data_IF_353969672511
#
_entry.id   IF_353969672511
#
_cell.length_a   1.000
_cell.length_b   1.000
_cell.length_c   1.000
_cell.angle_alpha   90.00
_cell.angle_beta   90.00
_cell.angle_gamma   90.00
#
_symmetry.space_group_name_H-M   'P 1'
#
loop_
_entity.id
_entity.type
_entity.pdbx_description
1 polymer ?
#
# COMPACT_ATOMS: atom_id res chain seq x y z
N UNK A 1 50.91 -59.71 -8.86
CA UNK A 1 50.70 -58.33 -8.80
C UNK A 1 49.55 -58.20 -8.84
N UNK A 2 48.49 -57.36 -8.04
CA UNK A 2 47.63 -56.80 -8.02
C UNK A 2 47.82 -55.66 -7.92
N UNK A 3 46.82 -54.57 -8.63
CA UNK A 3 46.91 -53.33 -9.10
C UNK A 3 46.11 -52.67 -8.02
N UNK A 4 46.25 -51.33 -7.40
CA UNK A 4 44.91 -50.84 -6.45
C UNK A 4 44.14 -50.14 -7.64
N UNK A 5 42.79 -50.16 -7.20
CA UNK A 5 42.03 -49.68 -7.85
C UNK A 5 41.84 -47.93 -7.05
N UNK A 6 42.55 -46.78 -8.02
CA UNK A 6 42.44 -45.45 -7.62
C UNK A 6 40.37 -44.99 -7.46
N UNK A 7 40.28 -44.28 -6.73
CA UNK A 7 39.59 -43.79 -6.29
C UNK A 7 39.03 -42.43 -6.89
N UNK A 8 37.42 -42.85 -7.64
CA UNK A 8 37.15 -41.80 -8.21
C UNK A 8 37.02 -40.58 -7.23
N UNK A 9 37.26 -39.42 -7.47
CA UNK A 9 37.47 -38.40 -6.57
C UNK A 9 36.43 -37.58 -7.26
N UNK A 10 34.81 -38.13 -6.86
CA UNK A 10 33.87 -37.59 -7.32
C UNK A 10 33.60 -36.69 -5.95
N UNK A 11 34.10 -35.10 -6.25
CA UNK A 11 33.96 -33.85 -5.52
C UNK A 11 32.48 -33.72 -4.89
N UNK A 12 32.06 -34.10 -3.81
CA UNK A 12 30.93 -33.48 -3.16
C UNK A 12 30.45 -32.38 -2.92
N UNK A 13 31.38 -31.10 -3.39
CA UNK A 13 30.88 -29.95 -3.49
C UNK A 13 30.55 -29.80 -5.00
N UNK A 14 31.33 -30.76 -5.98
CA UNK A 14 30.76 -30.72 -7.55
C UNK A 14 29.07 -31.22 -7.58
N UNK A 15 29.17 -31.90 -6.78
CA UNK A 15 27.39 -32.71 -6.90
C UNK A 15 26.42 -31.54 -6.29
N UNK A 16 27.57 -30.57 -5.13
CA UNK A 16 26.13 -29.73 -4.84
C UNK A 16 26.34 -28.35 -5.65
N UNK A 17 27.28 -28.46 -6.40
CA UNK A 17 27.00 -27.56 -7.14
C UNK A 17 26.11 -27.66 -8.55
N UNK A 18 26.20 -28.71 -9.13
CA UNK A 18 25.33 -29.35 -10.01
C UNK A 18 24.13 -29.37 -9.47
N UNK A 19 23.55 -30.05 -8.71
CA UNK A 19 22.26 -30.33 -7.94
C UNK A 19 21.84 -29.09 -7.66
N UNK A 20 22.51 -28.29 -6.74
CA UNK A 20 21.60 -26.72 -6.45
C UNK A 20 21.64 -25.81 -7.98
N UNK A 21 22.12 -26.27 -9.29
CA UNK A 21 21.57 -25.30 -9.72
C UNK A 21 20.63 -25.65 -10.74
N UNK A 22 20.57 -27.16 -10.45
CA UNK A 22 19.23 -27.71 -11.40
C UNK A 22 18.11 -27.63 -10.68
N UNK A 23 18.13 -27.24 -9.13
CA UNK A 23 16.86 -27.00 -8.59
C UNK A 23 16.46 -25.44 -8.60
N UNK A 24 17.49 -24.85 -8.78
CA UNK A 24 17.13 -23.56 -8.70
C UNK A 24 16.43 -22.42 -9.74
N UNK A 25 16.44 -23.09 -10.98
CA UNK A 25 15.80 -23.16 -11.80
C UNK A 25 14.36 -23.50 -11.92
N UNK A 26 14.06 -24.60 -11.14
CA UNK A 26 12.09 -24.82 -11.40
C UNK A 26 11.51 -24.16 -10.39
N UNK A 27 11.99 -23.72 -9.50
CA UNK A 27 11.24 -22.84 -8.24
C UNK A 27 10.39 -21.91 -8.89
N UNK A 28 11.78 -20.98 -9.99
CA UNK A 28 10.90 -19.69 -10.39
C UNK A 28 9.79 -20.29 -11.69
N UNK A 29 9.88 -20.96 -12.31
CA UNK A 29 9.52 -21.43 -13.31
C UNK A 29 7.73 -22.05 -13.18
N UNK A 30 7.15 -20.98 -12.99
CA UNK A 30 5.79 -21.05 -12.69
C UNK A 30 5.34 -20.13 -11.65
N UNK A 31 6.07 -19.47 -10.94
CA UNK A 31 5.49 -18.36 -9.80
C UNK A 31 5.21 -17.02 -11.05
N UNK A 32 3.67 -16.88 -11.33
CA UNK A 32 3.07 -15.73 -11.74
C UNK A 32 3.05 -15.16 -10.61
N UNK A 33 4.12 -13.65 -10.63
CA UNK A 33 3.98 -13.08 -9.47
C UNK A 33 2.43 -12.30 -10.16
N UNK A 34 1.26 -12.23 -9.21
CA UNK A 34 0.19 -11.49 -9.45
C UNK A 34 0.94 -9.88 -9.52
N UNK A 35 0.46 -9.64 -10.75
CA UNK A 35 0.41 -8.23 -10.74
C UNK A 35 -1.09 -7.06 -9.60
N UNK A 36 -0.88 -7.11 -8.16
CA UNK A 36 -1.90 -6.28 -7.65
C UNK A 36 -1.38 -4.78 -8.04
N UNK A 37 -2.08 -4.50 -9.36
CA UNK A 37 -2.09 -2.85 -9.23
C UNK A 37 -3.38 -2.91 -8.91
N UNK A 38 -3.27 -2.02 -7.43
CA UNK A 38 -4.18 -1.33 -6.69
C UNK A 38 -5.18 -0.34 -7.56
N UNK A 39 -6.36 -0.94 -8.10
CA UNK A 39 -6.76 -0.39 -9.23
C UNK A 39 -8.48 0.22 -7.74
N UNK A 40 -8.06 0.53 -6.81
CA UNK A 40 -9.07 0.51 -5.89
C UNK A 40 -8.99 2.30 -5.67
N UNK A 41 -9.67 2.70 -5.30
CA UNK A 41 -10.15 4.53 -5.78
C UNK A 41 -9.45 4.79 -4.35
N UNK A 42 -8.13 4.80 -4.34
CA UNK A 42 -7.30 4.95 -2.60
C UNK A 42 -8.14 6.24 -2.45
N UNK A 43 -9.32 6.93 -1.98
CA UNK A 43 -9.75 8.16 -0.90
C UNK A 43 -9.50 7.46 0.46
N UNK A 44 -8.49 8.36 1.64
CA UNK A 44 -8.19 8.41 2.73
C UNK A 44 -9.94 9.37 2.84
N UNK A 45 -10.97 8.27 3.12
CA UNK A 45 -11.89 9.03 3.88
C UNK A 45 -11.77 9.74 5.37
N UNK A 46 -12.39 10.96 5.17
CA UNK A 46 -12.59 11.59 6.47
C UNK A 46 -13.84 12.14 6.63
N UNK A 47 -14.35 11.80 8.29
CA UNK A 47 -15.16 12.34 8.84
C UNK A 47 -15.16 13.10 10.47
N UNK A 48 -16.17 14.34 10.20
CA UNK A 48 -15.83 15.42 11.24
C UNK A 48 -17.16 15.38 12.00
N UNK A 49 -15.99 15.42 13.17
CA UNK A 49 -17.30 15.36 14.42
C UNK A 49 -16.97 16.79 15.11
N UNK A 50 -18.07 17.08 15.57
CA UNK A 50 -18.16 19.13 15.95
C UNK A 50 -17.27 20.17 15.00
N UNK A 51 -18.54 20.79 14.43
CA UNK A 51 -18.54 21.69 13.19
C UNK A 51 -17.94 23.15 13.76
N UNK A 52 -17.51 23.45 15.06
CA UNK A 52 -16.95 24.52 15.26
C UNK A 52 -15.85 25.15 14.70
N UNK A 53 -15.41 26.28 14.78
CA UNK A 53 -14.28 26.81 14.11
C UNK A 53 -12.64 25.82 14.37
N UNK A 54 -12.46 24.97 14.72
CA UNK A 54 -11.53 24.16 15.18
C UNK A 54 -11.74 22.74 14.30
N UNK A 55 -12.30 22.16 14.36
CA UNK A 55 -12.81 20.96 13.77
C UNK A 55 -13.02 21.52 12.56
N UNK A 56 -13.82 22.78 11.65
CA UNK A 56 -13.45 23.13 10.32
C UNK A 56 -12.18 23.06 9.96
N UNK A 57 -11.35 24.09 10.76
CA UNK A 57 -10.18 24.18 10.13
C UNK A 57 -9.45 22.97 10.46
N UNK A 58 -9.65 21.63 11.20
CA UNK A 58 -8.90 20.79 10.74
C UNK A 58 -9.13 19.66 9.84
N UNK A 59 -10.75 19.73 9.44
CA UNK A 59 -10.74 19.37 8.15
C UNK A 59 -10.43 19.90 7.05
N UNK A 60 -10.25 21.66 6.87
CA UNK A 60 -9.66 22.23 5.49
C UNK A 60 -8.40 21.83 6.04
N UNK A 61 -7.38 21.91 6.90
CA UNK A 61 -6.30 21.28 6.59
C UNK A 61 -5.91 19.77 6.27
N UNK A 62 -6.74 18.55 6.56
CA UNK A 62 -6.52 17.64 6.33
C UNK A 62 -7.11 17.71 4.13
N UNK A 63 -8.19 17.97 3.76
CA UNK A 63 -8.28 18.40 2.10
C UNK A 63 -7.57 19.13 1.71
N UNK A 64 -6.92 20.04 2.44
CA UNK A 64 -5.98 20.83 1.83
C UNK A 64 -4.61 19.97 1.33
N UNK A 65 -4.22 19.11 1.68
CA UNK A 65 -3.12 18.26 1.26
C UNK A 65 -3.69 18.08 -0.57
N UNK A 66 -2.42 18.19 -1.35
CA UNK A 66 -2.30 18.19 -2.83
C UNK A 66 -2.65 16.61 -2.93
N UNK A 67 -3.22 15.74 -3.82
CA UNK A 67 -3.81 14.61 -4.24
C UNK A 67 -2.11 13.62 -4.74
N UNK A 68 -1.36 14.49 -4.91
CA UNK A 68 -0.11 13.75 -5.18
C UNK A 68 0.76 13.04 -3.94
N UNK A 69 0.34 13.86 -3.15
CA UNK A 69 0.63 13.52 -1.25
C UNK A 69 0.09 12.86 -0.41
N UNK A 70 -1.54 12.73 -0.65
CA UNK A 70 -2.37 12.20 0.00
C UNK A 70 -3.94 12.98 -0.66
N UNK A 71 -4.65 11.86 -0.63
CA UNK A 71 -6.03 11.61 -1.61
C UNK A 71 -6.96 11.82 -0.25
N UNK A 72 -6.97 13.10 0.11
CA UNK A 72 -8.22 12.82 1.54
C UNK A 72 -9.65 13.13 0.75
N UNK A 73 -10.64 12.79 1.31
CA UNK A 73 -12.11 13.21 1.13
C UNK A 73 -12.84 13.27 2.80
N UNK A 74 -13.76 14.27 2.30
CA UNK A 74 -14.73 14.70 3.64
C UNK A 74 -16.02 13.60 2.97
N UNK A 75 -16.46 12.58 4.06
CA UNK A 75 -17.36 11.59 3.40
C UNK A 75 -18.59 12.17 4.35
N UNK A 76 -17.97 12.60 5.42
CA UNK A 76 -19.51 12.71 6.55
C UNK A 76 -18.84 14.03 7.99
N UNK A 77 -20.44 14.48 8.46
CA UNK A 77 -20.33 15.82 9.26
C UNK A 77 -21.22 15.48 10.01
N UNK A 78 -21.03 15.53 11.25
CA UNK A 78 -21.84 15.55 12.43
C UNK A 78 -21.38 16.96 13.38
N UNK A 79 -23.10 17.62 14.24
CA UNK A 79 -22.66 18.67 15.10
C UNK A 79 -24.06 18.40 15.57
N UNK A 80 -24.37 19.12 16.90
CA UNK A 80 -25.62 19.18 17.66
C UNK A 80 -26.51 20.48 17.29
N UNK A 81 -25.91 21.08 16.64
CA UNK A 81 -25.93 22.57 15.94
C UNK A 81 -26.01 22.85 14.45
N UNK A 82 -27.51 22.54 13.62
CA UNK A 82 -27.55 22.64 12.46
C UNK A 82 -27.20 23.93 11.64
N UNK A 83 -27.11 25.10 12.40
CA UNK A 83 -26.63 26.20 12.08
C UNK A 83 -25.13 26.50 11.54
N UNK A 84 -24.51 25.51 13.13
CA UNK A 84 -22.61 24.92 12.66
C UNK A 84 -22.94 24.54 11.54
N UNK A 85 -23.19 22.95 11.95
CA UNK A 85 -22.99 22.16 10.68
C UNK A 85 -23.36 22.83 8.95
N UNK A 86 -24.11 23.47 8.67
CA UNK A 86 -24.42 24.26 7.85
C UNK A 86 -22.98 25.04 6.90
N UNK A 87 -22.86 25.97 8.04
CA UNK A 87 -22.11 27.14 7.63
C UNK A 87 -20.56 26.27 7.60
N UNK A 88 -20.46 25.38 8.74
CA UNK A 88 -18.84 24.54 8.42
C UNK A 88 -18.82 23.82 7.15
N UNK A 89 -19.95 23.21 6.53
CA UNK A 89 -19.88 21.97 5.07
C UNK A 89 -20.16 23.51 4.15
N UNK A 90 -20.45 24.37 4.03
CA UNK A 90 -20.47 25.63 2.97
C UNK A 90 -19.24 25.68 2.80
N UNK A 91 -18.45 26.43 4.19
CA UNK A 91 -16.98 26.76 4.22
C UNK A 91 -15.98 25.78 3.59
N UNK A 92 -16.08 24.47 4.39
CA UNK A 92 -15.59 23.52 3.74
C UNK A 92 -15.97 23.03 2.09
N UNK A 93 -16.82 22.93 1.60
CA UNK A 93 -17.11 22.55 0.45
C UNK A 93 -16.72 24.10 -0.70
N UNK A 94 -16.65 24.83 0.03
CA UNK A 94 -15.93 26.04 -1.22
C UNK A 94 -14.55 25.77 -1.33
N UNK A 95 -13.63 25.26 -0.11
CA UNK A 95 -12.58 25.34 -0.43
C UNK A 95 -12.16 23.58 -0.55
N UNK A 96 -12.35 22.28 -0.55
CA UNK A 96 -12.69 21.31 -1.15
C UNK A 96 -13.24 21.05 -2.49
N UNK A 97 -14.27 21.42 -2.83
CA UNK A 97 -14.79 21.30 -4.01
C UNK A 97 -15.70 20.15 -3.46
N UNK A 98 -15.95 19.09 -4.53
CA UNK A 98 -16.47 18.08 -4.29
C UNK A 98 -15.73 16.72 -3.62
N UNK A 99 -14.63 17.35 -2.83
CA UNK A 99 -13.87 16.61 -2.26
C UNK A 99 -13.85 16.53 -0.44
#
# INVERSE_FOLDING_TARGET
MNKPAEPSSSNRRDFIKTTSSATAASVLAGVAIPRVHSAVDDWTQVALVGAGGRGTGAAANAISVPDKIARNKLVAMADVSSAKLDNSYKALKNRGGDR
#
